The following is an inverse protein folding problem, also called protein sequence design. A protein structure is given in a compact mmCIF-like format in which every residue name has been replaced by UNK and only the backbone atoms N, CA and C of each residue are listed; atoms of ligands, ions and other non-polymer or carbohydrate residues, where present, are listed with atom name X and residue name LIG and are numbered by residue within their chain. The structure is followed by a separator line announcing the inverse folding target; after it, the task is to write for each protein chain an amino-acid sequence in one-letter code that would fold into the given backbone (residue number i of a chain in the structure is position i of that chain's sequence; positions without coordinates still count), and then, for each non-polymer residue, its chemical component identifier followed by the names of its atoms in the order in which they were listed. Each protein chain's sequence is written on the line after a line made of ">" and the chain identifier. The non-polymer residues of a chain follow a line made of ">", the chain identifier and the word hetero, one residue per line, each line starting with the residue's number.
data_IF_717667020346
#
_entry.id   IF_717667020346
#
_cell.length_a   1.000
_cell.length_b   1.000
_cell.length_c   1.000
_cell.angle_alpha   90.00
_cell.angle_beta   90.00
_cell.angle_gamma   90.00
#
_symmetry.space_group_name_H-M   'P 1'
#
loop_
_entity.id
_entity.type
_entity.pdbx_description
1 polymer ?
#
# COMPACT_ATOMS: atom_id res chain seq x y z
N UNK A 1 15.75 -12.79 20.19
CA UNK A 1 15.28 -12.15 19.31
C UNK A 1 14.67 -13.46 18.07
N UNK A 2 13.31 -13.06 18.38
CA UNK A 2 12.86 -14.04 17.36
C UNK A 2 12.76 -14.11 15.84
N UNK A 3 13.12 -14.94 15.49
CA UNK A 3 12.91 -14.53 13.50
C UNK A 3 11.65 -14.51 13.13
N UNK A 4 11.30 -13.21 12.21
CA UNK A 4 10.33 -13.68 11.28
C UNK A 4 10.91 -14.31 9.91
N UNK A 5 9.78 -14.39 9.13
CA UNK A 5 10.06 -15.23 7.76
C UNK A 5 8.87 -14.44 6.61
N UNK A 6 9.28 -14.02 5.76
CA UNK A 6 8.12 -13.62 4.90
C UNK A 6 7.85 -14.49 4.10
N UNK A 7 6.30 -14.20 4.00
CA UNK A 7 5.27 -15.18 3.20
C UNK A 7 4.84 -14.61 2.10
N UNK A 8 4.74 -13.08 1.96
CA UNK A 8 4.10 -12.57 0.89
C UNK A 8 4.22 -10.95 1.16
N UNK A 9 2.80 -10.51 0.29
CA UNK A 9 3.13 -9.01 0.42
C UNK A 9 1.13 -9.12 0.38
N UNK A 10 0.91 -7.87 1.07
CA UNK A 10 -0.21 -7.54 0.88
C UNK A 10 -1.25 -7.33 -0.58
N UNK A 11 -2.69 -7.67 -0.61
CA UNK A 11 -3.28 -7.69 -2.09
C UNK A 11 -2.80 -6.16 -3.28
N UNK A 12 -2.71 -4.87 -2.09
CA UNK A 12 -2.34 -3.74 -2.66
C UNK A 12 -1.10 -3.75 -3.02
N UNK A 13 0.01 -4.30 -2.74
CA UNK A 13 1.66 -4.17 -2.81
C UNK A 13 2.09 -3.56 -1.62
N UNK A 14 1.38 -2.74 -0.58
CA UNK A 14 1.75 -1.61 -0.37
C UNK A 14 2.49 -2.06 1.35
N UNK A 15 2.27 -3.75 1.18
CA UNK A 15 2.93 -4.68 2.42
C UNK A 15 3.67 -5.47 2.34
N UNK A 16 4.60 -5.70 3.17
CA UNK A 16 5.62 -7.70 3.25
C UNK A 16 4.56 -7.86 4.70
N UNK A 17 4.69 -9.20 4.61
CA UNK A 17 3.64 -10.02 4.87
C UNK A 17 4.85 -11.69 5.91
N UNK A 18 4.79 -11.05 7.01
CA UNK A 18 5.96 -12.31 8.10
C UNK A 18 5.08 -13.55 8.75
N UNK A 19 5.49 -13.89 9.07
CA UNK A 19 5.15 -15.22 10.15
C UNK A 19 6.03 -15.80 11.00
N UNK A 20 5.74 -15.82 12.14
CA UNK A 20 6.96 -16.67 13.58
C UNK A 20 7.18 -18.01 13.13
N UNK A 21 6.62 -18.93 11.78
CA UNK A 21 6.78 -20.30 11.87
C UNK A 21 6.86 -20.49 10.46
N UNK A 22 8.69 -20.83 9.63
CA UNK A 22 9.12 -20.95 8.40
C UNK A 22 8.08 -21.81 7.93
N UNK A 23 7.91 -21.64 6.45
CA UNK A 23 7.26 -22.18 5.76
C UNK A 23 5.61 -22.82 5.97
N UNK A 24 5.19 -21.25 6.79
CA UNK A 24 3.31 -21.48 6.60
C UNK A 24 3.30 -20.54 5.45
N UNK A 25 2.02 -20.45 4.91
CA UNK A 25 1.21 -19.72 3.93
C UNK A 25 -0.08 -18.53 4.44
N UNK A 26 0.35 -18.45 5.28
CA UNK A 26 -0.41 -17.36 5.86
C UNK A 26 0.82 -16.88 7.22
N UNK A 27 0.43 -15.22 6.63
CA UNK A 27 1.46 -14.67 8.33
C UNK A 27 0.42 -13.91 9.30
N UNK A 28 0.99 -13.24 10.98
CA UNK A 28 0.68 -13.08 11.49
C UNK A 28 1.14 -11.41 11.91
N UNK A 29 1.81 -11.41 10.83
CA UNK A 29 2.49 -9.70 10.87
C UNK A 29 2.80 -8.97 9.89
N UNK A 30 2.40 -7.51 9.34
CA UNK A 30 2.91 -6.89 8.73
C UNK A 30 3.48 -5.80 8.53
N UNK A 31 4.98 -5.72 7.57
CA UNK A 31 5.29 -4.43 7.63
C UNK A 31 5.24 -3.16 6.45
N UNK A 32 4.37 -2.20 6.60
CA UNK A 32 4.51 -1.45 5.47
C UNK A 32 5.48 -0.91 4.69
N UNK A 33 5.52 -1.46 3.34
CA UNK A 33 6.69 -1.25 2.50
C UNK A 33 7.05 0.47 1.86
N UNK A 34 7.39 1.08 3.08
CA UNK A 34 7.44 2.44 2.98
C UNK A 34 8.88 2.81 3.14
N UNK A 35 9.17 4.36 3.12
CA UNK A 35 10.50 4.65 2.81
C UNK A 35 11.05 4.73 3.85
N UNK A 36 10.49 4.21 5.05
CA UNK A 36 11.46 4.08 6.33
C UNK A 36 12.06 2.28 6.03
N UNK A 37 11.50 1.72 5.83
CA UNK A 37 11.77 0.04 5.78
C UNK A 37 13.20 0.11 5.00
N UNK A 38 12.68 1.00 3.29
CA UNK A 38 13.47 0.83 2.86
C UNK A 38 14.98 1.70 2.72
N UNK A 39 14.74 2.81 3.26
CA UNK A 39 16.06 3.17 3.96
C UNK A 39 16.65 2.10 4.64
N UNK A 40 15.94 1.75 6.11
CA UNK A 40 16.76 0.77 6.69
C UNK A 40 17.30 -0.36 6.13
N UNK A 41 16.38 -1.27 5.05
CA UNK A 41 17.47 -2.11 3.92
C UNK A 41 18.51 -1.58 3.66
N UNK A 42 18.50 -0.27 2.40
CA UNK A 42 19.36 0.10 2.54
C UNK A 42 21.25 0.44 3.34
N UNK A 43 20.65 0.96 4.36
CA UNK A 43 21.65 1.65 5.59
C UNK A 43 21.88 -0.34 5.76
N UNK A 44 21.15 -1.01 6.73
CA UNK A 44 21.87 -2.08 6.80
C UNK A 44 22.67 -3.42 5.81
N UNK A 45 22.21 -3.15 4.92
CA UNK A 45 23.08 -3.51 3.64
C UNK A 45 24.48 -3.36 3.27
N UNK A 46 24.58 -1.44 3.22
CA UNK A 46 25.74 -0.80 3.32
C UNK A 46 26.89 -0.64 4.41
N UNK A 47 25.93 -1.41 5.58
CA UNK A 47 27.00 -1.89 6.81
C UNK A 47 27.45 -2.73 6.72
N UNK A 48 26.39 -3.88 6.08
CA UNK A 48 26.82 -4.89 5.98
C UNK A 48 28.30 -5.32 4.70
N UNK A 49 27.92 -4.80 3.81
CA UNK A 49 29.31 -5.04 2.78
C UNK A 49 30.29 -3.55 2.69
N UNK A 50 30.20 -2.54 3.31
CA UNK A 50 30.96 -1.68 3.43
C UNK A 50 30.80 -0.93 2.10
N UNK A 51 29.86 -0.54 1.90
CA UNK A 51 29.29 -0.32 0.44
C UNK A 51 29.72 0.84 -0.31
N UNK A 52 30.23 1.03 -1.34
CA UNK A 52 30.70 2.17 -2.39
C UNK A 52 29.96 3.16 -3.01
N UNK A 53 29.91 4.25 -3.10
CA UNK A 53 29.15 5.49 -3.92
C UNK A 53 28.49 4.58 -4.77
N UNK A 54 28.78 3.48 -5.92
CA UNK A 54 28.11 3.21 -7.03
C UNK A 54 26.96 2.31 -6.66
N UNK A 55 26.83 1.64 -5.59
CA UNK A 55 25.65 0.91 -4.74
C UNK A 55 24.60 1.82 -4.53
N UNK A 56 24.63 2.67 -4.22
CA UNK A 56 23.88 3.91 -3.86
C UNK A 56 23.09 4.87 -5.11
N UNK A 57 24.00 4.60 -6.23
CA UNK A 57 23.51 5.24 -7.89
C UNK A 57 22.58 3.75 -7.61
N UNK A 58 23.30 2.94 -7.75
CA UNK A 58 21.67 1.49 -8.34
C UNK A 58 21.01 1.50 -7.54
N UNK A 59 21.14 1.36 -6.44
CA UNK A 59 19.91 1.51 -5.27
C UNK A 59 18.81 2.73 -5.62
N UNK A 60 18.91 3.71 -5.55
CA UNK A 60 18.40 5.10 -6.16
C UNK A 60 17.96 5.08 -7.41
N UNK A 61 18.66 4.54 -8.39
CA UNK A 61 18.21 4.17 -10.13
C UNK A 61 17.09 3.18 -9.83
N UNK A 62 17.26 2.07 -8.99
CA UNK A 62 16.12 1.02 -9.16
C UNK A 62 14.96 1.71 -8.39
N UNK A 63 15.28 2.47 -7.23
CA UNK A 63 13.96 3.03 -6.80
C UNK A 63 12.96 3.88 -7.12
N UNK A 64 13.82 5.07 -8.41
CA UNK A 64 13.44 5.42 -9.24
C UNK A 64 12.60 5.25 -10.87
N UNK A 65 13.20 3.67 -11.14
CA UNK A 65 12.74 2.67 -12.20
C UNK A 65 11.57 2.29 -11.88
N UNK A 66 11.70 2.04 -10.24
CA UNK A 66 10.18 1.01 -9.95
C UNK A 66 9.30 2.24 -9.65
N UNK A 67 9.25 3.47 -9.61
CA UNK A 67 8.72 4.56 -9.66
C UNK A 67 8.05 4.85 -8.37
N UNK A 68 8.85 4.59 -7.22
CA UNK A 68 8.29 5.12 -5.81
C UNK A 68 8.59 6.23 -5.79
N UNK A 69 8.98 7.64 -6.03
CA UNK A 69 9.14 8.88 -5.83
C UNK A 69 7.88 9.36 -6.00
N UNK A 70 6.81 8.92 -6.54
CA UNK A 70 5.67 9.78 -6.95
C UNK A 70 4.34 8.97 -5.94
N UNK A 71 4.96 7.75 -5.06
CA UNK A 71 3.80 7.39 -4.29
C UNK A 71 3.70 7.63 -3.02
N UNK A 72 5.23 8.42 -2.78
CA UNK A 72 5.56 8.59 -1.33
C UNK A 72 4.79 9.82 -0.69
N UNK A 73 3.37 10.28 -1.06
CA UNK A 73 2.88 11.27 0.29
C UNK A 73 1.27 10.80 -0.10
N UNK A 74 1.26 9.92 0.85
CA UNK A 74 -0.04 9.88 1.31
C UNK A 74 -0.38 10.69 1.42
N UNK A 75 -1.56 11.68 1.29
CA UNK A 75 -1.92 13.01 2.47
C UNK A 75 -2.50 12.60 3.32
N UNK A 76 -2.66 13.67 4.71
CA UNK A 76 -2.66 13.26 5.76
C UNK A 76 -4.34 13.46 5.90
N UNK A 77 -5.11 12.28 5.63
CA UNK A 77 -6.19 12.49 5.24
C UNK A 77 -7.18 12.17 6.90
N UNK A 78 -8.05 13.31 6.85
CA UNK A 78 -8.93 12.75 8.35
C UNK A 78 -9.77 11.31 8.11
N UNK A 79 -10.60 10.84 7.10
CA UNK A 79 -10.81 10.05 6.92
C UNK A 79 -10.02 8.41 6.98
N UNK A 80 -10.47 7.76 7.69
CA UNK A 80 -10.11 6.12 6.86
C UNK A 80 -10.51 5.77 5.86
N UNK A 81 -9.32 4.84 5.15
CA UNK A 81 -10.13 4.21 3.67
C UNK A 81 -11.31 3.25 4.13
N UNK A 82 -11.66 2.90 5.24
CA UNK A 82 -13.00 2.59 5.49
C UNK A 82 -14.16 3.58 5.42
N UNK A 83 -13.63 4.71 6.17
CA UNK A 83 -15.09 5.82 5.96
C UNK A 83 -15.20 6.16 4.47
N UNK A 84 -14.20 6.52 3.33
CA UNK A 84 -14.01 6.90 2.57
C UNK A 84 -15.42 6.17 1.85
N UNK A 85 -14.56 4.73 1.64
CA UNK A 85 -15.45 4.05 0.87
C UNK A 85 -17.04 4.13 1.53
N UNK A 86 -16.95 3.93 2.83
CA UNK A 86 -18.34 3.60 3.19
C UNK A 86 -19.30 4.97 2.82
N UNK A 87 -19.10 6.34 2.71
CA UNK A 87 -19.72 7.60 2.36
C UNK A 87 -19.70 7.70 0.62
N UNK A 88 -18.84 6.64 0.23
CA UNK A 88 -19.00 6.60 -1.53
C UNK A 88 -20.16 5.57 -1.51
N UNK A 89 -20.21 4.62 -1.16
CA UNK A 89 -21.29 3.28 -1.36
C UNK A 89 -22.66 4.28 -1.09
N UNK A 90 -22.57 5.33 -0.22
CA UNK A 90 -23.56 5.92 0.45
C UNK A 90 -24.38 6.77 -0.45
N UNK A 91 -23.04 7.23 -1.61
CA UNK A 91 -23.67 7.67 -3.31
C UNK A 91 -22.90 9.24 -2.59
N UNK A 92 -22.55 9.42 -1.77
CA UNK A 92 -21.79 10.98 -0.92
C UNK A 92 -21.40 11.27 -2.69
N UNK A 93 -21.28 12.68 -3.08
CA UNK A 93 -19.76 12.94 -4.11
C UNK A 93 -18.53 13.16 -3.76
N UNK A 94 -17.61 12.61 -4.55
CA UNK A 94 -16.24 11.94 -4.09
C UNK A 94 -15.80 13.31 -3.74
N UNK A 95 -16.01 14.96 -4.71
CA UNK A 95 -15.42 16.10 -3.94
C UNK A 95 -15.89 16.79 -2.72
N UNK A 96 -17.07 16.33 -1.77
CA UNK A 96 -17.31 16.26 -0.64
C UNK A 96 -16.43 15.66 0.83
N UNK A 97 -16.47 13.91 -0.20
CA UNK A 97 -15.83 13.22 0.76
C UNK A 97 -14.67 12.92 0.98
N UNK A 98 -13.59 14.02 -0.46
CA UNK A 98 -12.32 14.77 -0.56
C UNK A 98 -11.87 16.18 0.61
N UNK A 99 -12.77 16.72 0.65
CA UNK A 99 -13.55 17.96 1.47
C UNK A 99 -13.22 17.95 2.98
N UNK A 100 -13.96 16.38 3.20
CA UNK A 100 -14.37 16.15 4.73
C UNK A 100 -12.85 15.54 4.88
N UNK A 101 -12.44 14.47 3.98
CA UNK A 101 -10.56 14.03 4.30
C UNK A 101 -9.69 15.10 4.65
N UNK A 102 -9.76 16.33 3.99
CA UNK A 102 -8.69 17.34 3.46
C UNK A 102 -7.62 16.49 2.72
N UNK A 103 -8.02 16.06 1.49
CA UNK A 103 -7.53 15.88 0.68
C UNK A 103 -7.66 16.17 -0.97
N UNK A 104 -7.37 16.06 -1.42
CA UNK A 104 -7.89 16.40 -3.45
C UNK A 104 -8.40 15.26 -4.04
N UNK A 105 -9.46 15.24 -4.44
CA UNK A 105 -10.69 14.59 -5.41
C UNK A 105 -10.19 13.75 -5.93
N UNK A 106 -8.89 13.64 -6.61
CA UNK A 106 -7.86 12.83 -7.47
C UNK A 106 -7.68 11.48 -6.70
N UNK A 107 -7.44 11.95 -5.07
CA UNK A 107 -6.88 11.04 -4.21
C UNK A 107 -8.11 10.03 -3.68
N UNK A 108 -9.61 10.57 -3.95
CA UNK A 108 -10.42 9.73 -3.82
C UNK A 108 -10.66 9.19 -4.91
N UNK A 109 -10.64 9.40 -5.96
CA UNK A 109 -10.78 8.24 -7.27
C UNK A 109 -10.15 6.89 -7.02
N UNK A 110 -8.80 6.82 -6.30
CA UNK A 110 -8.49 5.80 -6.06
C UNK A 110 -9.26 4.55 -5.38
N UNK A 111 -10.59 5.17 -4.88
CA UNK A 111 -11.22 4.57 -3.90
C UNK A 111 -12.72 3.68 -5.18
N UNK A 112 -12.73 4.68 -6.18
CA UNK A 112 -13.53 4.25 -6.85
C UNK A 112 -13.58 2.61 -7.37
N UNK A 113 -12.07 2.02 -8.17
CA UNK A 113 -11.88 0.68 -8.70
C UNK A 113 -12.80 -0.31 -7.99
N UNK A 114 -12.49 -0.48 -6.13
CA UNK A 114 -13.13 -1.26 -5.68
C UNK A 114 -14.75 -1.26 -5.40
N UNK A 115 -15.43 -0.30 -5.50
CA UNK A 115 -16.72 0.20 -5.49
C UNK A 115 -17.54 -0.32 -6.68
N UNK A 116 -16.60 0.09 -7.94
CA UNK A 116 -17.53 -0.62 -9.22
C UNK A 116 -17.08 -1.90 -8.78
N UNK A 117 -16.31 -2.97 -8.98
CA UNK A 117 -16.01 -3.80 -9.09
C UNK A 117 -17.16 -4.98 -7.98
N UNK A 118 -17.20 -3.77 -6.71
CA UNK A 118 -18.91 -4.70 -5.92
C UNK A 118 -19.81 -4.53 -6.60
N UNK A 119 -20.14 -3.16 -7.39
CA UNK A 119 -21.20 -3.19 -7.94
C UNK A 119 -21.64 -4.16 -9.01
N UNK A 120 -20.73 -4.50 -9.82
CA UNK A 120 -20.81 -5.55 -10.91
C UNK A 120 -20.86 -6.60 -10.64
N UNK A 121 -20.24 -7.03 -9.27
CA UNK A 121 -20.84 -8.29 -8.49
C UNK A 121 -22.23 -8.43 -8.19
N UNK A 122 -22.70 -7.35 -7.48
CA UNK A 122 -23.98 -7.57 -7.39
C UNK A 122 -25.36 -7.20 -8.33
N UNK A 123 -24.47 -6.71 -9.33
CA UNK A 123 -25.53 -7.13 -10.81
C UNK A 123 -25.49 -8.38 -11.85
N UNK A 124 -24.01 -9.11 -11.65
CA UNK A 124 -23.97 -10.13 -12.24
C UNK A 124 -24.94 -11.31 -11.19
N UNK A 125 -25.13 -11.24 -10.13
CA UNK A 125 -26.18 -11.71 -9.29
C UNK A 125 -27.46 -11.60 -9.57
N UNK A 126 -27.48 -10.67 -9.31
CA UNK A 126 -28.99 -9.93 -9.72
C UNK A 126 -29.89 -10.57 -10.88
N UNK A 127 -28.66 -10.83 -12.11
CA UNK A 127 -28.71 -10.99 -13.39
C UNK A 127 -29.20 -13.39 -13.39
N UNK A 128 -28.49 -13.18 -12.45
CA UNK A 128 -28.49 -14.69 -12.23
C UNK A 128 -29.54 -15.48 -11.32
N UNK A 129 -30.73 -14.47 -11.21
CA UNK A 129 -31.93 -14.97 -10.38
C UNK A 129 -32.56 -14.66 -11.59
#
# INVERSE_FOLDING_TARGET
>A
MQQLHLVGFTTDLEGLIFSVRKGSKSGSFMEPLDERLLATIAETLRRREGATADDMATARALAHAAGYERRSARPESKLSPRQIQARLRAGQPQEEVAAEAGVDAEWIDRFAAPIIAEQLQVLDRAHAL
#
